data_IF_451090864912
#
_entry.id   IF_451090864912
#
_cell.length_a   1.000
_cell.length_b   1.000
_cell.length_c   1.000
_cell.angle_alpha   90.00
_cell.angle_beta   90.00
_cell.angle_gamma   90.00
#
_symmetry.space_group_name_H-M   'P 1'
#
loop_
_entity.id
_entity.type
_entity.pdbx_description
1 polymer ?
#
# COMPACT_ATOMS: atom_id res chain seq x y z
N UNK A 1 -33.70 35.34 -22.85
CA UNK A 1 -32.13 34.93 -23.54
C UNK A 1 -30.87 35.13 -22.68
N UNK A 2 -31.17 35.75 -21.30
CA UNK A 2 -30.06 35.97 -20.64
C UNK A 2 -29.95 34.95 -18.95
N UNK A 3 -30.94 33.45 -18.89
CA UNK A 3 -30.45 33.27 -17.71
C UNK A 3 -29.35 32.09 -18.31
N UNK A 4 -29.30 31.84 -19.53
CA UNK A 4 -28.18 31.11 -19.85
C UNK A 4 -27.04 31.19 -19.29
N UNK A 5 -26.52 32.72 -19.31
CA UNK A 5 -24.82 32.84 -19.39
C UNK A 5 -25.00 33.10 -17.58
N UNK A 6 -25.40 32.85 -16.89
CA UNK A 6 -25.22 33.11 -15.27
C UNK A 6 -25.12 31.47 -14.55
N UNK A 7 -25.96 30.83 -15.61
CA UNK A 7 -25.21 29.20 -15.22
C UNK A 7 -24.15 28.81 -15.29
N UNK A 8 -23.76 28.79 -16.01
CA UNK A 8 -21.89 28.63 -16.90
C UNK A 8 -21.24 29.33 -15.56
N UNK A 9 -21.38 30.40 -15.17
CA UNK A 9 -20.20 31.14 -14.28
C UNK A 9 -20.54 30.45 -12.86
N UNK A 10 -21.72 29.78 -12.28
CA UNK A 10 -21.59 29.07 -10.98
C UNK A 10 -21.24 28.15 -11.15
N UNK A 11 -21.44 26.66 -12.23
CA UNK A 11 -20.52 25.47 -12.78
C UNK A 11 -19.06 26.01 -12.83
N UNK A 12 -18.49 27.03 -13.29
CA UNK A 12 -17.20 27.26 -13.31
C UNK A 12 -16.52 27.79 -11.71
N UNK A 13 -17.24 28.48 -11.04
CA UNK A 13 -16.77 28.33 -9.46
C UNK A 13 -16.75 27.13 -8.73
N UNK A 14 -17.59 26.10 -9.28
CA UNK A 14 -17.83 24.68 -8.32
C UNK A 14 -16.31 24.07 -8.95
N UNK A 15 -16.54 24.23 -10.22
CA UNK A 15 -15.07 23.58 -10.36
C UNK A 15 -13.81 24.16 -9.75
N UNK A 16 -13.74 25.32 -9.63
CA UNK A 16 -12.41 26.25 -9.05
C UNK A 16 -12.52 25.56 -7.55
N UNK A 17 -13.64 25.92 -6.99
CA UNK A 17 -13.60 25.19 -5.44
C UNK A 17 -13.31 23.50 -5.43
N UNK A 18 -13.62 23.07 -6.27
CA UNK A 18 -13.27 21.12 -6.17
C UNK A 18 -11.67 21.47 -6.40
N UNK A 19 -11.10 22.08 -7.24
CA UNK A 19 -9.34 21.90 -7.64
C UNK A 19 -9.14 22.44 -6.16
N UNK A 20 -9.54 23.72 -6.13
CA UNK A 20 -8.78 24.36 -4.91
C UNK A 20 -8.94 23.41 -3.86
N UNK A 21 -9.83 22.24 -3.35
CA UNK A 21 -10.01 21.81 -2.28
C UNK A 21 -9.18 20.47 -2.42
N UNK A 22 -8.93 19.86 -3.76
CA UNK A 22 -8.17 18.87 -3.94
C UNK A 22 -6.36 19.17 -4.21
N UNK A 23 -6.04 20.40 -4.60
CA UNK A 23 -4.91 21.32 -4.52
C UNK A 23 -4.38 21.28 -2.64
N UNK A 24 -5.75 21.67 -1.76
CA UNK A 24 -5.45 22.13 -0.32
C UNK A 24 -4.91 20.55 0.12
N UNK A 25 -5.84 19.65 -0.08
CA UNK A 25 -5.68 17.98 0.36
C UNK A 25 -4.43 17.52 -0.31
N UNK A 26 -4.01 17.60 -1.22
CA UNK A 26 -2.14 17.03 -1.52
C UNK A 26 -1.46 17.90 -0.83
N UNK A 27 -1.62 18.96 -1.01
CA UNK A 27 -0.45 19.83 -0.03
C UNK A 27 -0.42 19.49 1.70
N UNK A 28 -1.45 19.33 2.62
CA UNK A 28 -1.60 18.70 3.62
C UNK A 28 -1.14 16.79 3.57
N UNK A 29 -1.22 16.40 2.67
CA UNK A 29 -0.76 14.93 2.29
C UNK A 29 0.72 14.58 2.45
N UNK A 30 1.81 16.04 1.76
CA UNK A 30 2.97 15.93 1.88
C UNK A 30 3.55 15.86 3.07
N UNK A 31 3.35 16.15 4.12
CA UNK A 31 3.84 16.17 5.30
C UNK A 31 4.68 15.32 5.67
N UNK A 32 5.92 15.41 6.19
CA UNK A 32 6.85 14.52 6.25
C UNK A 32 6.24 13.20 7.18
N UNK A 33 6.27 11.96 7.04
CA UNK A 33 6.12 10.57 7.11
C UNK A 33 7.03 10.12 8.59
N UNK A 34 6.38 10.22 9.73
CA UNK A 34 7.19 10.47 11.02
C UNK A 34 6.13 8.98 11.67
N UNK A 35 6.76 8.37 12.06
CA UNK A 35 5.64 7.00 12.90
C UNK A 35 6.56 6.89 13.99
N UNK A 36 5.89 6.57 14.82
CA UNK A 36 6.23 6.13 16.27
C UNK A 36 5.62 5.12 16.78
N UNK A 37 5.73 3.82 16.59
CA UNK A 37 4.91 2.87 16.91
C UNK A 37 5.17 2.66 18.30
N UNK A 38 4.27 2.97 19.10
CA UNK A 38 3.86 2.85 21.19
C UNK A 38 3.01 1.88 20.87
N UNK A 39 3.45 0.77 22.26
CA UNK A 39 2.64 -0.23 22.83
C UNK A 39 2.41 -1.47 21.77
N UNK A 40 1.56 -2.59 22.24
CA UNK A 40 0.74 -3.41 21.62
C UNK A 40 -0.17 -3.26 20.00
N UNK A 41 0.37 -2.95 19.01
CA UNK A 41 -0.58 -2.92 17.81
C UNK A 41 -1.08 -3.90 17.90
N UNK A 42 -2.65 -4.16 17.95
CA UNK A 42 -3.32 -5.59 17.45
C UNK A 42 -2.46 -6.68 18.08
N UNK A 43 -2.04 -7.42 19.49
CA UNK A 43 -1.62 -8.42 19.60
C UNK A 43 -0.05 -8.85 19.65
N UNK A 44 0.78 -7.85 19.06
CA UNK A 44 1.98 -7.95 18.39
C UNK A 44 2.74 -7.17 19.52
N UNK A 45 2.86 -7.77 20.80
CA UNK A 45 4.07 -6.56 21.98
C UNK A 45 5.61 -6.36 21.23
N UNK A 46 5.78 -5.19 21.35
CA UNK A 46 6.97 -4.41 20.81
C UNK A 46 7.13 -4.18 22.70
N UNK A 47 8.79 -4.98 23.04
CA UNK A 47 8.87 -4.59 24.04
C UNK A 47 9.42 -3.00 24.71
N UNK A 48 9.72 -2.53 23.92
CA UNK A 48 10.16 -1.07 23.53
C UNK A 48 9.57 -0.11 22.42
N UNK A 49 9.39 1.19 22.65
CA UNK A 49 9.01 1.93 21.70
C UNK A 49 9.78 1.98 20.12
N UNK A 50 9.59 1.77 19.34
CA UNK A 50 10.09 1.94 17.57
C UNK A 50 9.99 2.78 16.98
N UNK A 51 10.66 3.69 16.49
CA UNK A 51 10.80 4.63 15.81
C UNK A 51 11.10 5.05 14.21
N UNK A 52 10.68 4.92 13.49
CA UNK A 52 10.70 5.09 12.07
C UNK A 52 10.45 6.56 11.47
N UNK A 53 11.35 6.80 10.90
CA UNK A 53 11.66 8.25 10.14
C UNK A 53 11.97 8.18 8.69
N UNK A 54 11.09 8.95 7.76
CA UNK A 54 11.56 8.76 6.49
C UNK A 54 12.72 9.65 5.97
N UNK A 55 13.47 9.97 5.48
CA UNK A 55 14.25 10.73 5.13
C UNK A 55 13.67 11.34 3.88
N UNK A 56 14.10 12.43 2.64
CA UNK A 56 13.63 13.34 1.67
C UNK A 56 13.79 12.41 0.76
N UNK A 57 14.63 11.20 0.62
CA UNK A 57 14.14 10.36 -0.65
C UNK A 57 13.08 8.90 -0.08
N UNK A 58 12.60 9.33 1.30
CA UNK A 58 11.64 8.26 1.32
C UNK A 58 12.29 6.73 1.56
N UNK A 59 13.92 6.97 2.14
CA UNK A 59 14.34 5.92 2.90
C UNK A 59 14.01 5.63 4.68
N UNK A 60 13.29 4.64 4.80
CA UNK A 60 13.40 3.97 6.48
C UNK A 60 14.43 4.19 7.05
N UNK A 61 14.23 4.78 8.12
CA UNK A 61 15.24 4.76 9.52
C UNK A 61 14.53 4.51 10.24
N UNK A 62 14.93 3.15 11.12
CA UNK A 62 14.26 2.64 12.15
C UNK A 62 15.20 2.54 13.10
N UNK A 63 14.72 2.69 14.74
CA UNK A 63 15.27 2.96 15.74
C UNK A 63 14.69 2.21 16.46
N UNK A 64 15.15 1.38 17.53
CA UNK A 64 14.34 0.07 18.61
C UNK A 64 15.67 0.11 19.16
N UNK A 65 14.99 -0.88 20.45
CA UNK A 65 16.15 -0.66 22.05
C UNK A 65 16.56 -2.49 21.59
N UNK A 66 15.81 -3.09 20.87
CA UNK A 66 15.84 -4.57 21.14
C UNK A 66 16.06 -5.02 19.59
N UNK A 67 16.69 -6.04 18.99
CA UNK A 67 16.78 -6.51 17.48
C UNK A 67 15.39 -7.07 17.22
N UNK A 68 14.31 -7.64 18.28
CA UNK A 68 13.34 -8.32 18.30
C UNK A 68 12.29 -7.13 17.36
N UNK A 69 12.63 -6.32 18.60
CA UNK A 69 11.35 -4.81 17.97
C UNK A 69 12.25 -3.92 16.71
N UNK A 70 13.44 -4.15 16.41
CA UNK A 70 13.74 -3.65 15.27
C UNK A 70 13.43 -4.74 14.14
N UNK A 71 13.61 -5.72 14.14
CA UNK A 71 12.63 -6.47 12.84
C UNK A 71 11.44 -6.16 12.58
N UNK A 72 10.83 -6.15 14.02
CA UNK A 72 9.11 -5.65 13.80
C UNK A 72 8.72 -4.72 13.09
N UNK A 73 9.71 -3.14 13.47
CA UNK A 73 9.74 -2.48 13.13
C UNK A 73 10.16 -2.19 11.34
N UNK A 74 10.78 -3.34 10.75
CA UNK A 74 11.60 -3.18 9.76
C UNK A 74 10.49 -4.33 8.72
N UNK A 75 9.67 -4.74 9.51
CA UNK A 75 8.11 -5.59 8.94
C UNK A 75 7.38 -4.87 8.34
N UNK A 76 7.03 -3.85 9.86
CA UNK A 76 5.99 -2.71 9.30
C UNK A 76 6.23 -1.82 8.51
N UNK A 77 7.28 -1.14 8.36
CA UNK A 77 7.71 -0.37 7.31
C UNK A 77 7.80 -0.90 5.84
N UNK A 78 8.51 -2.26 5.70
CA UNK A 78 8.13 -2.86 4.48
C UNK A 78 6.78 -2.94 4.24
N UNK A 79 5.84 -3.70 5.12
CA UNK A 79 4.19 -3.34 4.31
C UNK A 79 3.96 -2.30 4.28
N UNK A 80 4.00 -1.09 4.79
CA UNK A 80 3.31 0.29 4.67
C UNK A 80 3.64 0.80 3.31
N UNK A 81 4.69 0.66 2.81
CA UNK A 81 5.37 0.78 1.44
C UNK A 81 5.32 -0.42 0.02
N UNK A 82 5.39 -1.87 1.00
CA UNK A 82 5.22 -2.97 -0.39
C UNK A 82 4.71 -3.63 0.42
N UNK A 83 3.17 -3.51 0.94
CA UNK A 83 2.28 -4.53 1.20
C UNK A 83 1.66 -5.24 0.11
N UNK A 84 1.52 -4.83 -1.02
CA UNK A 84 1.09 -5.12 -2.66
C UNK A 84 2.12 -5.78 -2.87
N UNK A 85 3.22 -5.21 -3.38
CA UNK A 85 3.96 -6.57 -3.97
C UNK A 85 4.47 -8.12 -3.18
N UNK A 86 4.38 -7.54 -1.89
CA UNK A 86 4.80 -8.98 -0.79
C UNK A 86 3.62 -9.65 -0.84
N UNK A 87 2.13 -9.09 -1.06
CA UNK A 87 1.11 -9.89 -0.95
C UNK A 87 0.68 -10.79 -2.09
N UNK A 88 1.49 -10.37 -2.78
CA UNK A 88 1.12 -10.70 -4.39
C UNK A 88 2.14 -11.94 -4.99
N UNK A 89 3.26 -11.30 -4.34
CA UNK A 89 4.38 -12.59 -4.47
C UNK A 89 4.46 -13.77 -3.68
N UNK A 90 3.99 -13.42 -2.17
CA UNK A 90 3.41 -14.55 -1.51
C UNK A 90 2.43 -15.75 -1.91
N UNK A 91 1.00 -14.58 -2.36
CA UNK A 91 0.04 -15.32 -3.75
C UNK A 91 0.69 -16.26 -4.42
N UNK A 92 1.72 -15.88 -5.14
CA UNK A 92 2.07 -16.62 -6.35
C UNK A 92 2.83 -17.74 -6.07
N UNK A 93 3.74 -17.48 -5.21
CA UNK A 93 4.66 -18.47 -4.00
C UNK A 93 3.82 -20.11 -3.55
N UNK A 94 2.60 -19.28 -2.94
CA UNK A 94 1.53 -20.61 -2.76
C UNK A 94 0.78 -20.94 -3.80
N UNK A 95 0.77 -20.41 -4.79
CA UNK A 95 -0.35 -20.78 -6.17
C UNK A 95 -1.61 -20.22 -5.83
N UNK A 96 -2.00 -19.24 -5.41
CA UNK A 96 -3.19 -18.37 -5.20
C UNK A 96 -3.98 -17.70 -5.87
N UNK A 97 -2.93 -16.66 -6.82
CA UNK A 97 -2.77 -15.78 -7.52
C UNK A 97 -4.54 -15.45 -8.38
N UNK A 98 -4.72 -16.79 -8.91
CA UNK A 98 -6.20 -16.59 -9.57
C UNK A 98 -7.14 -16.88 -8.79
N UNK A 99 -7.21 -16.80 -7.34
CA UNK A 99 -8.41 -15.97 -6.60
C UNK A 99 -8.47 -15.17 -6.85
N UNK A 100 -7.28 -13.97 -6.80
CA UNK A 100 -7.57 -12.53 -6.58
C UNK A 100 -7.66 -11.99 -8.31
N UNK A 101 -7.45 -12.73 -9.01
CA UNK A 101 -8.00 -12.03 -10.54
C UNK A 101 -8.74 -12.98 -11.22
N UNK A 102 -9.02 -14.08 -10.71
CA UNK A 102 -10.25 -14.63 -11.74
C UNK A 102 -9.31 -15.77 -12.90
N UNK A 103 -9.90 -15.70 -14.17
CA UNK A 103 -10.02 -15.70 -15.74
C UNK A 103 -9.55 -14.62 -16.43
N UNK A 104 -8.72 -14.31 -16.25
CA UNK A 104 -8.36 -12.64 -17.12
C UNK A 104 -8.53 -12.89 -19.26
N UNK A 105 -9.69 -12.60 -19.84
CA UNK A 105 -9.97 -12.98 -21.13
C UNK A 105 -9.01 -12.54 -22.09
N UNK A 106 -8.23 -11.59 -21.96
CA UNK A 106 -7.20 -11.10 -22.72
C UNK A 106 -5.82 -11.23 -22.83
N UNK A 107 -5.28 -12.21 -21.76
CA UNK A 107 -3.77 -12.61 -21.46
C UNK A 107 -3.53 -14.03 -22.02
N UNK A 108 -3.88 -14.50 -23.06
CA UNK A 108 -3.48 -15.54 -23.99
C UNK A 108 -2.05 -16.21 -23.52
N UNK A 109 -1.20 -15.77 -23.40
CA UNK A 109 0.53 -15.81 -23.65
C UNK A 109 0.55 -16.34 -22.07
N UNK A 110 0.27 -15.69 -20.85
CA UNK A 110 0.33 -16.45 -19.41
C UNK A 110 -0.75 -16.48 -18.81
N UNK A 111 -1.33 -17.54 -18.67
CA UNK A 111 -2.82 -17.65 -18.12
C UNK A 111 -2.17 -17.77 -16.16
N UNK A 112 -2.55 -16.58 -15.55
CA UNK A 112 -2.71 -17.60 -14.38
C UNK A 112 -2.80 -18.86 -13.90
N UNK A 113 -4.05 -19.10 -14.18
CA UNK A 113 -4.17 -20.30 -13.71
C UNK A 113 -3.01 -21.59 -13.86
N UNK A 114 -2.46 -21.41 -14.73
CA UNK A 114 -1.08 -21.98 -15.41
C UNK A 114 0.01 -22.07 -14.60
N UNK A 115 0.21 -20.51 -14.27
CA UNK A 115 1.26 -20.15 -13.14
C UNK A 115 0.81 -20.80 -11.88
N UNK A 116 -0.23 -20.65 -11.62
CA UNK A 116 -0.89 -21.48 -10.42
C UNK A 116 -0.34 -22.73 -9.87
N UNK A 117 -0.56 -23.43 -11.29
CA UNK A 117 -0.49 -24.77 -11.02
C UNK A 117 0.82 -25.51 -10.92
N UNK A 118 1.59 -24.43 -11.69
CA UNK A 118 3.69 -24.61 -12.00
C UNK A 118 3.53 -23.83 -10.28
N UNK A 119 3.48 -23.24 -9.81
CA UNK A 119 3.66 -23.13 -8.41
C UNK A 119 3.10 -24.27 -7.32
N UNK A 120 2.01 -24.63 -7.68
CA UNK A 120 1.60 -25.88 -6.44
C UNK A 120 2.23 -26.89 -7.06
N UNK A 121 2.47 -27.34 -8.11
CA UNK A 121 3.47 -28.61 -8.09
C UNK A 121 4.94 -28.38 -7.36
N UNK A 122 5.52 -27.59 -7.54
CA UNK A 122 6.56 -26.96 -6.98
C UNK A 122 6.65 -27.60 -5.78
N UNK A 123 5.68 -27.26 -5.02
CA UNK A 123 5.12 -28.08 -3.02
C UNK A 123 5.82 -26.60 -2.43
N UNK A 124 6.19 -25.25 -2.98
CA UNK A 124 6.73 -24.56 -2.23
C UNK A 124 5.73 -24.01 -0.81
N UNK A 125 4.11 -24.10 -0.98
CA UNK A 125 3.37 -23.82 0.14
C UNK A 125 3.04 -25.09 1.06
N UNK A 126 3.73 -26.23 0.88
CA UNK A 126 3.89 -27.42 1.47
C UNK A 126 5.55 -27.57 2.68
N UNK A 127 6.02 -26.47 2.08
CA UNK A 127 7.61 -26.14 2.72
C UNK A 127 7.86 -25.31 3.32
N UNK A 128 7.24 -24.03 3.09
CA UNK A 128 7.14 -22.67 3.70
C UNK A 128 6.70 -22.89 5.55
#
# INVERSE_FOLDING_TARGET
MIRKFYGRRIEMKKWFLLIAFFGLGSCVLTGSRHEVLKGSIDGHPVSAPVKIVYDRNGVAHILAETDTDLYYGLGYAMAQDRFFFMDLARRLGRGDLSALFGRLPHYKVYDIMTANKIFRSLGFSERA
#
